data_IF_969722818708
#
_entry.id   IF_969722818708
#
_cell.length_a   1.000
_cell.length_b   1.000
_cell.length_c   1.000
_cell.angle_alpha   90.00
_cell.angle_beta   90.00
_cell.angle_gamma   90.00
#
_symmetry.space_group_name_H-M   'P 1'
#
loop_
_entity.id
_entity.type
_entity.pdbx_description
1 polymer ?
#
# COMPACT_ATOMS: atom_id res chain seq x y z
N UNK A 1 10.20 -5.75 -8.87
CA UNK A 1 10.36 -4.19 -8.65
C UNK A 1 9.53 -3.54 -7.68
N UNK A 2 9.89 -2.80 -6.88
CA UNK A 2 9.21 -2.10 -6.00
C UNK A 2 9.02 -0.47 -5.97
N UNK A 3 7.64 -0.15 -6.36
CA UNK A 3 6.87 1.56 -6.25
C UNK A 3 6.44 1.91 -5.24
N UNK A 4 7.07 2.56 -4.81
CA UNK A 4 6.71 3.85 -3.81
C UNK A 4 5.87 4.94 -4.12
N UNK A 5 5.21 4.95 -4.25
CA UNK A 5 4.06 6.70 -4.91
C UNK A 5 4.05 7.31 -3.72
N UNK A 6 4.11 8.46 -3.50
CA UNK A 6 4.32 9.63 -2.66
C UNK A 6 3.20 11.13 -3.85
N UNK A 7 2.65 11.96 -2.40
CA UNK A 7 1.98 12.75 -3.54
C UNK A 7 0.93 13.46 -2.56
N UNK A 8 0.92 14.99 -2.51
CA UNK A 8 -0.43 15.68 -2.05
C UNK A 8 -1.67 14.70 -1.73
N UNK A 9 -2.40 15.63 -0.96
CA UNK A 9 -3.72 14.88 -0.96
C UNK A 9 -4.46 15.50 -2.08
N UNK A 10 -5.31 14.46 -2.61
CA UNK A 10 -5.98 14.97 -4.17
C UNK A 10 -5.45 14.94 -5.49
N UNK A 11 -4.20 14.47 -5.39
CA UNK A 11 -3.02 14.75 -6.64
C UNK A 11 -3.24 13.81 -7.68
N UNK A 12 -3.85 12.52 -7.29
CA UNK A 12 -4.07 11.38 -8.02
C UNK A 12 -2.77 9.86 -7.81
N UNK A 13 -2.89 10.29 -6.82
CA UNK A 13 -1.55 8.95 -6.42
C UNK A 13 -2.11 7.47 -6.21
N UNK A 14 -3.16 7.84 -5.90
CA UNK A 14 -4.47 6.13 -5.31
C UNK A 14 -4.84 5.66 -7.20
N UNK A 15 -5.25 6.61 -7.68
CA UNK A 15 -5.28 6.47 -9.26
C UNK A 15 -4.00 6.07 -9.76
N UNK A 16 -3.45 6.77 -9.83
CA UNK A 16 -1.98 6.19 -10.40
C UNK A 16 -1.22 4.82 -10.10
N UNK A 17 -1.43 4.47 -8.73
CA UNK A 17 -1.21 2.73 -7.96
C UNK A 17 -2.26 2.02 -8.30
N UNK A 18 -3.83 2.17 -8.53
CA UNK A 18 -4.56 1.74 -9.71
C UNK A 18 -4.56 0.89 -10.66
N UNK A 19 -4.02 2.05 -11.63
CA UNK A 19 -3.60 2.37 -13.23
C UNK A 19 -2.08 1.11 -13.27
N UNK A 20 -0.98 1.23 -12.51
CA UNK A 20 -0.04 0.11 -12.21
C UNK A 20 -0.59 -1.36 -11.95
N UNK A 21 -1.77 -1.43 -11.20
CA UNK A 21 -2.21 -2.57 -10.68
C UNK A 21 -3.06 -3.34 -12.31
N UNK A 22 -3.91 -2.59 -12.94
CA UNK A 22 -4.59 -2.66 -13.68
C UNK A 22 -4.02 -2.95 -14.74
N UNK A 23 -3.00 -2.51 -15.16
CA UNK A 23 -2.57 -2.64 -16.36
C UNK A 23 -0.93 -2.84 -16.58
N UNK A 24 -0.66 -3.20 -15.13
CA UNK A 24 1.09 -3.38 -15.41
C UNK A 24 1.08 -4.89 -14.26
N UNK A 25 -0.08 -5.21 -13.68
CA UNK A 25 0.22 -6.51 -13.33
C UNK A 25 0.90 -6.12 -11.89
N UNK A 26 0.87 -4.95 -11.09
CA UNK A 26 1.16 -4.90 -9.72
C UNK A 26 0.70 -5.23 -8.74
N UNK A 27 1.04 -5.79 -7.09
CA UNK A 27 0.15 -5.99 -6.34
C UNK A 27 0.17 -5.09 -5.48
N UNK A 28 -0.29 -4.62 -5.15
CA UNK A 28 -0.86 -3.45 -3.77
C UNK A 28 -0.39 -3.97 -3.06
N UNK A 29 0.77 -3.25 -1.66
CA UNK A 29 0.92 -3.18 -0.38
C UNK A 29 1.03 -2.27 0.08
N UNK A 30 0.43 -2.87 1.59
CA UNK A 30 -0.26 -1.06 2.85
C UNK A 30 0.57 -1.33 3.94
N UNK A 31 1.03 -0.40 4.42
CA UNK A 31 1.44 -0.44 5.70
C UNK A 31 0.61 0.59 6.78
N UNK A 32 0.78 0.64 7.79
CA UNK A 32 -0.02 0.82 8.87
C UNK A 32 0.44 2.44 8.76
N UNK A 33 -0.97 2.75 8.41
CA UNK A 33 -0.92 4.36 9.03
C UNK A 33 -0.76 4.91 9.99
N UNK A 34 0.04 6.14 10.79
CA UNK A 34 -0.54 6.25 12.02
C UNK A 34 -1.77 6.71 12.39
N UNK A 35 -3.13 6.83 11.94
CA UNK A 35 -4.18 6.85 12.21
C UNK A 35 -4.83 6.33 11.58
N UNK A 36 -4.24 4.96 11.41
CA UNK A 36 -5.48 3.47 11.62
C UNK A 36 -5.26 2.87 13.24
N UNK A 37 -4.59 3.81 13.94
CA UNK A 37 -4.76 3.19 15.56
C UNK A 37 -6.05 3.77 16.09
N UNK A 38 -7.01 4.37 15.56
CA UNK A 38 -8.62 4.22 15.75
C UNK A 38 -8.88 2.71 15.56
N UNK A 39 -9.53 1.92 16.55
CA UNK A 39 -10.05 1.13 16.86
C UNK A 39 -11.50 0.98 16.16
N UNK A 40 -11.20 0.40 14.80
CA UNK A 40 -12.48 0.06 13.67
C UNK A 40 -12.76 -1.01 14.46
N UNK A 41 -14.33 -1.11 14.59
CA UNK A 41 -14.98 -2.68 15.32
C UNK A 41 -14.28 -3.86 14.12
N UNK A 42 -14.05 -4.87 15.21
CA UNK A 42 -13.98 -5.88 15.03
C UNK A 42 -14.70 -6.88 13.77
N UNK A 43 -14.64 -7.48 13.14
CA UNK A 43 -15.53 -8.22 11.91
C UNK A 43 -15.52 -9.68 13.07
N UNK A 44 -16.75 -10.56 13.16
CA UNK A 44 -17.01 -11.34 13.89
C UNK A 44 -15.91 -12.69 13.38
N UNK A 45 -15.68 -13.55 14.32
CA UNK A 45 -14.93 -14.68 13.43
C UNK A 45 -15.80 -15.89 13.37
N UNK A 46 -15.93 -16.51 11.73
CA UNK A 46 -16.48 -17.56 11.90
C UNK A 46 -15.52 -18.92 12.02
N UNK A 47 -15.53 -19.71 12.47
CA UNK A 47 -14.42 -20.86 12.39
C UNK A 47 -14.37 -22.08 11.28
N UNK A 48 -13.42 -22.14 10.86
CA UNK A 48 -12.59 -23.14 9.54
C UNK A 48 -11.59 -23.43 9.38
N UNK A 49 -10.72 -23.99 9.89
CA UNK A 49 -9.46 -24.95 9.11
C UNK A 49 -8.16 -24.07 9.17
N UNK A 50 -7.32 -24.79 9.98
CA UNK A 50 -5.59 -25.07 10.45
C UNK A 50 -5.23 -24.55 8.96
N UNK A 51 -4.63 -23.24 9.17
CA UNK A 51 -3.51 -22.30 8.27
C UNK A 51 -2.89 -22.03 9.12
N UNK A 52 -1.41 -22.52 9.38
CA UNK A 52 -0.18 -21.72 9.95
C UNK A 52 -0.68 -20.20 9.96
N UNK A 53 -0.28 -19.38 11.26
CA UNK A 53 -0.46 -17.91 11.83
C UNK A 53 0.10 -17.12 10.70
N UNK A 54 1.14 -17.67 9.90
CA UNK A 54 1.69 -16.46 8.91
C UNK A 54 1.15 -16.49 8.00
N UNK A 55 0.41 -17.62 7.59
CA UNK A 55 0.06 -17.67 6.02
C UNK A 55 -1.26 -16.73 6.07
N UNK A 56 -2.41 -17.26 7.07
CA UNK A 56 -3.53 -16.15 7.76
C UNK A 56 -3.13 -14.88 7.73
N UNK A 57 -1.70 -13.99 7.72
CA UNK A 57 -1.62 -12.82 7.40
C UNK A 57 -1.07 -11.99 6.55
N UNK A 58 -0.81 -13.41 5.54
CA UNK A 58 -0.11 -13.07 4.12
C UNK A 58 -1.73 -13.47 3.17
N UNK A 59 -3.00 -13.87 4.05
CA UNK A 59 -3.93 -13.86 3.02
C UNK A 59 -4.13 -12.12 2.64
N UNK A 60 -4.58 -12.03 1.80
CA UNK A 60 -5.17 -10.45 0.91
C UNK A 60 -5.95 -9.91 1.99
N UNK A 61 -5.75 -9.43 3.02
CA UNK A 61 -6.56 -8.82 4.15
C UNK A 61 -6.60 -7.33 3.86
N UNK A 62 -7.31 -6.62 3.40
CA UNK A 62 -7.73 -5.70 3.62
C UNK A 62 -7.77 -4.83 2.10
N UNK A 63 -9.13 -5.37 1.20
CA UNK A 63 -9.56 -4.66 0.24
C UNK A 63 -9.81 -2.75 0.87
N UNK A 64 -8.80 -1.78 0.00
CA UNK A 64 -9.14 -0.66 0.01
C UNK A 64 -10.58 -0.38 -0.31
N UNK A 65 -11.15 0.72 -0.24
CA UNK A 65 -12.52 1.19 -0.28
C UNK A 65 -13.22 0.97 -1.73
N UNK A 66 -12.02 0.54 -2.75
CA UNK A 66 -12.63 0.39 -4.02
C UNK A 66 -12.10 -1.02 -4.57
N UNK A 67 -12.14 -2.02 -3.58
CA UNK A 67 -12.23 -3.70 -3.42
C UNK A 67 -10.76 -4.27 -4.40
N UNK A 68 -9.44 -3.03 -4.67
CA UNK A 68 -8.53 -4.04 -5.07
C UNK A 68 -7.91 -4.83 -3.89
N UNK A 69 -7.63 -5.75 -4.44
CA UNK A 69 -7.05 -6.97 -3.84
C UNK A 69 -5.68 -6.55 -3.48
N UNK A 70 -4.86 -6.35 -1.94
CA UNK A 70 -3.53 -5.79 -1.43
C UNK A 70 -3.35 -6.61 -0.60
N UNK A 71 -2.10 -6.69 0.15
CA UNK A 71 -1.36 -7.75 1.24
C UNK A 71 -1.01 -6.50 2.40
N UNK A 72 -1.34 -6.43 3.50
CA UNK A 72 -1.50 -5.79 4.64
C UNK A 72 0.03 -6.29 5.61
N UNK A 73 0.98 -5.08 5.87
CA UNK A 73 1.62 -6.00 6.94
C UNK A 73 1.91 -4.91 7.99
N UNK A 74 2.50 -5.25 9.07
CA UNK A 74 2.30 -4.68 10.35
C UNK A 74 3.53 -3.65 10.39
N UNK A 75 4.07 -3.59 9.27
CA UNK A 75 5.94 -2.85 9.78
C UNK A 75 6.62 -2.60 8.58
N UNK A 76 7.46 -2.16 8.08
CA UNK A 76 8.43 -1.80 7.10
C UNK A 76 9.25 -3.04 7.12
N UNK A 77 10.18 -3.39 8.03
CA UNK A 77 10.71 -4.85 8.23
C UNK A 77 10.32 -5.83 7.28
N UNK A 78 8.94 -6.33 8.07
CA UNK A 78 8.00 -7.18 7.46
C UNK A 78 7.82 -7.28 5.80
N UNK A 79 7.28 -5.74 5.56
CA UNK A 79 7.05 -5.82 4.17
C UNK A 79 8.91 -6.09 3.07
N UNK A 80 9.64 -5.68 3.45
CA UNK A 80 10.83 -5.70 3.05
C UNK A 80 11.63 -7.13 2.71
N UNK A 81 11.38 -8.04 3.80
CA UNK A 81 11.84 -9.64 3.86
C UNK A 81 10.63 -10.04 2.71
N UNK A 82 9.24 -9.61 2.63
CA UNK A 82 8.74 -10.17 1.93
C UNK A 82 8.87 -10.03 0.32
N UNK A 83 9.27 -8.54 0.24
CA UNK A 83 9.31 -8.24 -1.13
C UNK A 83 10.71 -8.50 -1.77
N UNK A 84 11.93 -8.61 -0.62
CA UNK A 84 13.55 -8.94 -1.35
C UNK A 84 13.35 -10.49 -1.82
N UNK A 85 12.50 -11.20 -1.18
CA UNK A 85 12.67 -12.58 -1.65
C UNK A 85 11.69 -12.84 -3.11
N UNK A 86 11.55 -11.86 -3.40
CA UNK A 86 10.22 -12.03 -4.89
C UNK A 86 10.77 -10.34 -5.42
N UNK A 87 11.90 -10.08 -5.32
CA UNK A 87 12.24 -8.73 -5.88
C UNK A 87 11.68 -8.46 -7.31
N UNK A 88 11.78 -9.85 -7.63
CA UNK A 88 11.40 -9.69 -9.99
C UNK A 88 10.02 -9.31 -10.08
N UNK A 89 8.92 -10.13 -8.85
CA UNK A 89 7.70 -9.18 -8.85
C UNK A 89 7.30 -7.87 -8.72
N UNK A 90 6.14 -7.55 -8.94
CA UNK A 90 5.19 -6.55 -9.11
C UNK A 90 5.06 -5.50 -8.20
N UNK A 91 5.68 -4.82 -7.57
CA UNK A 91 4.48 -4.24 -5.99
C UNK A 91 4.66 -2.85 -5.78
N UNK A 92 3.30 -2.07 -5.40
CA UNK A 92 3.24 -0.90 -5.42
C UNK A 92 2.92 -0.37 -3.63
N UNK A 93 3.44 0.33 -3.17
CA UNK A 93 2.55 1.39 -1.91
C UNK A 93 2.31 2.54 -2.17
N UNK A 94 1.55 2.62 -1.60
CA UNK A 94 1.00 4.22 -1.59
C UNK A 94 1.46 5.07 0.13
N UNK A 95 1.41 4.29 1.00
CA UNK A 95 1.11 4.41 2.70
C UNK A 95 3.11 5.01 3.46
N UNK A 96 3.74 6.03 2.31
CA UNK A 96 4.85 6.51 2.59
C UNK A 96 4.92 7.46 3.05
N UNK A 97 4.81 7.69 4.98
CA UNK A 97 4.32 8.81 5.41
C UNK A 97 5.87 9.66 6.18
N UNK A 98 6.27 8.83 6.30
CA UNK A 98 7.40 9.01 6.99
C UNK A 98 9.11 9.04 6.54
N UNK A 99 10.08 10.20 6.29
CA UNK A 99 11.41 10.10 6.12
C UNK A 99 12.07 8.62 6.33
N UNK A 100 12.10 8.03 7.37
CA UNK A 100 12.57 6.77 8.34
C UNK A 100 12.32 5.67 7.52
N UNK A 101 11.07 5.31 7.43
CA UNK A 101 10.52 4.26 6.19
C UNK A 101 10.96 4.87 4.76
N UNK A 102 11.16 5.69 4.38
CA UNK A 102 11.67 6.11 3.08
C UNK A 102 13.02 5.81 2.91
N UNK A 103 13.86 6.03 3.62
CA UNK A 103 15.21 5.87 3.96
C UNK A 103 15.34 4.62 3.95
N UNK A 104 14.76 3.44 4.37
CA UNK A 104 14.75 1.89 4.42
C UNK A 104 14.47 1.35 3.01
N UNK A 105 13.50 1.62 2.40
CA UNK A 105 13.38 1.42 1.15
C UNK A 105 13.99 2.00 0.37
N UNK A 106 15.07 3.22 -0.09
CA UNK A 106 15.38 3.53 -0.78
C UNK A 106 16.85 2.91 -0.49
N UNK A 107 17.19 2.33 0.25
CA UNK A 107 18.35 0.92 0.25
C UNK A 107 18.45 -0.08 -0.88
N UNK A 108 17.24 -0.26 -1.21
CA UNK A 108 16.48 -1.45 -2.10
C UNK A 108 17.21 -1.27 -3.57
N UNK A 109 17.91 -1.48 -4.64
CA UNK A 109 18.22 -1.68 -5.84
C UNK A 109 17.47 -1.70 -6.86
N UNK A 110 16.16 -2.25 -6.34
CA UNK A 110 14.48 -2.55 -7.07
C UNK A 110 13.75 -1.09 -6.15
N UNK A 111 13.72 -0.37 -5.86
CA UNK A 111 12.86 0.85 -5.55
C UNK A 111 13.06 1.33 -6.25
N UNK A 112 11.76 2.33 -6.37
CA UNK A 112 11.66 3.43 -7.28
C UNK A 112 10.48 4.19 -6.22
N UNK A 113 10.63 5.89 -6.19
CA UNK A 113 10.29 6.48 -6.02
C UNK A 113 9.13 7.54 -6.57
N UNK A 114 7.82 7.55 -7.13
CA UNK A 114 7.34 8.04 -7.34
C UNK A 114 6.35 8.92 -7.18
N UNK A 115 6.91 10.52 -6.89
CA UNK A 115 5.82 11.24 -6.88
C UNK A 115 5.12 12.04 -8.15
N UNK A 116 3.76 12.15 -7.20
CA UNK A 116 2.65 12.17 -8.27
C UNK A 116 1.90 13.59 -7.69
N UNK A 117 2.08 15.02 -8.26
CA UNK A 117 1.66 16.08 -7.94
C UNK A 117 0.55 16.71 -8.87
N UNK A 118 -0.34 17.58 -8.77
CA UNK A 118 -1.83 18.34 -9.70
C UNK A 118 -1.53 20.03 -9.17
N UNK A 119 -2.24 20.49 -9.68
CA UNK A 119 -2.21 21.63 -9.77
C UNK A 119 -3.55 21.92 -8.40
N UNK A 120 -3.44 22.77 -7.56
CA UNK A 120 -4.40 23.41 -6.76
C UNK A 120 -5.40 23.11 -6.73
N UNK A 121 -5.92 24.26 -7.67
CA UNK A 121 -7.42 24.13 -8.46
C UNK A 121 -7.99 22.49 -8.66
N UNK A 122 -7.47 21.63 -9.52
CA UNK A 122 -7.33 20.43 -9.52
C UNK A 122 -7.40 19.42 -8.64
N UNK A 123 -6.64 19.44 -7.88
CA UNK A 123 -6.58 18.78 -6.30
C UNK A 123 -8.18 19.42 -5.15
N UNK A 124 -8.31 20.79 -4.90
CA UNK A 124 -9.96 21.09 -4.26
C UNK A 124 -10.66 20.52 -5.07
N UNK A 125 -11.36 20.59 -6.35
CA UNK A 125 -11.92 19.85 -7.28
C UNK A 125 -12.14 18.42 -7.07
N UNK A 126 -11.47 17.74 -6.93
CA UNK A 126 -11.49 16.29 -6.53
C UNK A 126 -11.80 16.05 -4.91
N UNK A 127 -11.26 17.11 -4.57
CA UNK A 127 -11.34 17.23 -2.20
C UNK A 127 -13.30 17.42 -2.71
N UNK A 128 -13.69 18.17 -3.27
CA UNK A 128 -15.08 18.44 -3.28
C UNK A 128 -15.99 17.19 -4.13
N UNK A 129 -15.48 16.79 -4.52
CA UNK A 129 -15.91 15.35 -5.05
C UNK A 129 -16.04 14.14 -4.12
N UNK A 130 -15.57 14.69 -3.55
CA UNK A 130 -15.29 12.67 -2.44
C UNK A 130 -15.67 12.85 -1.15
#
# INVERSE_FOLDING_TARGET
>A
MLVGICGSICSGKHTTAEYLVQRHGFLRLHLPTPQQFQPSPSPSPSPSHDLSPDYLRLLPSVTDQIGTRGLSFPDVESLLDFVTRRWREHWVLTDIYDEATLEILLRRPFFLLLNVDAPLGTRFERFQER
#
